data_IF_791567879307
#
_entry.id   IF_791567879307
#
_cell.length_a   1.000
_cell.length_b   1.000
_cell.length_c   1.000
_cell.angle_alpha   90.00
_cell.angle_beta   90.00
_cell.angle_gamma   90.00
#
_symmetry.space_group_name_H-M   'P 1'
#
loop_
_entity.id
_entity.type
_entity.pdbx_description
1 polymer ?
#
# COMPACT_ATOMS: atom_id res chain seq x y z
N UNK A 1 13.38 -2.04 -3.44
CA UNK A 1 12.53 -3.42 -4.47
C UNK A 1 14.17 -3.62 -5.29
N UNK A 2 14.58 -4.94 -4.99
CA UNK A 2 16.20 -4.92 -6.10
C UNK A 2 15.93 -6.01 -6.93
N UNK A 3 14.80 -7.04 -6.13
CA UNK A 3 14.66 -8.47 -6.61
C UNK A 3 13.65 -9.00 -6.94
N UNK A 4 13.38 -9.42 -7.93
CA UNK A 4 12.04 -10.50 -8.01
C UNK A 4 11.45 -10.88 -6.40
N UNK A 5 12.26 -11.38 -6.02
CA UNK A 5 11.80 -11.86 -4.49
C UNK A 5 11.46 -10.79 -3.38
N UNK A 6 11.70 -9.99 -3.33
CA UNK A 6 11.60 -8.29 -3.04
C UNK A 6 10.55 -7.92 -3.09
N UNK A 7 9.54 -8.47 -4.83
CA UNK A 7 8.51 -8.07 -5.17
C UNK A 7 7.13 -8.71 -4.76
N UNK A 8 7.74 -10.44 -5.36
CA UNK A 8 6.82 -10.85 -4.24
C UNK A 8 6.63 -10.63 -3.13
N UNK A 9 7.30 -10.95 -2.09
CA UNK A 9 7.47 -10.27 -1.11
C UNK A 9 6.34 -9.46 -0.54
N UNK A 10 6.87 -8.18 -1.73
CA UNK A 10 5.68 -6.94 -0.83
C UNK A 10 4.47 -7.43 -1.35
N UNK A 11 3.92 -7.99 -2.53
CA UNK A 11 2.73 -8.85 -3.00
C UNK A 11 1.86 -9.66 -1.59
N UNK A 12 2.48 -10.13 -1.32
CA UNK A 12 2.16 -11.63 -0.19
C UNK A 12 2.07 -10.76 1.08
N UNK A 13 2.73 -9.79 1.56
CA UNK A 13 2.70 -8.81 2.48
C UNK A 13 1.43 -8.13 2.77
N UNK A 14 1.15 -7.21 1.08
CA UNK A 14 0.17 -6.44 1.63
C UNK A 14 -1.08 -7.46 1.13
N UNK A 15 -1.32 -8.67 0.62
CA UNK A 15 -2.56 -9.45 0.72
C UNK A 15 -2.58 -9.80 2.33
N UNK A 16 -1.40 -10.73 3.10
CA UNK A 16 -1.48 -10.91 4.29
C UNK A 16 -2.53 -9.90 5.31
N UNK A 17 -1.72 -8.80 4.82
CA UNK A 17 -2.41 -7.77 6.11
C UNK A 17 -3.89 -6.88 5.59
N UNK A 18 -4.04 -7.16 4.39
CA UNK A 18 -5.56 -6.68 3.82
C UNK A 18 -6.84 -8.29 4.54
N UNK A 19 -6.21 -9.42 4.18
CA UNK A 19 -6.88 -10.51 4.71
C UNK A 19 -7.10 -10.38 5.90
N UNK A 20 -5.84 -10.32 6.80
CA UNK A 20 -6.31 -9.87 8.28
C UNK A 20 -7.32 -8.86 8.71
N UNK A 21 -7.00 -7.32 7.82
CA UNK A 21 -7.54 -5.98 8.20
C UNK A 21 -9.13 -6.71 8.43
N UNK A 22 -9.96 -7.87 7.50
CA UNK A 22 -10.97 -8.03 6.60
C UNK A 22 -11.35 -8.47 7.76
N UNK A 23 -10.79 -9.18 8.70
CA UNK A 23 -11.30 -10.57 9.92
C UNK A 23 -11.94 -10.29 10.74
N UNK A 24 -10.64 -8.62 11.50
CA UNK A 24 -10.85 -8.00 12.28
C UNK A 24 -12.00 -6.64 12.66
N UNK A 25 -12.93 -6.80 13.57
CA UNK A 25 -13.77 -5.92 14.01
C UNK A 25 -13.34 -4.09 14.56
N UNK A 26 -12.21 -4.38 15.21
CA UNK A 26 -11.33 -3.44 15.49
C UNK A 26 -10.80 -2.30 14.73
N UNK A 27 -11.67 -1.22 14.59
CA UNK A 27 -11.53 0.16 13.41
C UNK A 27 -9.98 0.54 13.28
N UNK A 28 -9.69 0.82 14.80
CA UNK A 28 -7.94 1.10 14.98
C UNK A 28 -7.08 0.25 14.42
N UNK A 29 -7.05 -1.23 14.22
CA UNK A 29 -5.86 -2.32 13.72
C UNK A 29 -6.64 -2.29 12.50
N UNK A 30 -7.89 -2.18 11.50
CA UNK A 30 -8.08 -2.17 10.03
C UNK A 30 -7.15 -0.99 9.96
N UNK A 31 -7.38 0.05 10.48
CA UNK A 31 -6.69 1.42 9.95
C UNK A 31 -5.29 0.97 9.88
N UNK A 32 -4.43 0.45 10.75
CA UNK A 32 -3.00 0.12 10.90
C UNK A 32 -3.07 -0.95 9.89
N UNK A 33 -3.43 -1.83 9.15
CA UNK A 33 -2.97 -3.10 8.34
C UNK A 33 -3.53 -2.49 7.26
N UNK A 34 -4.61 -0.90 6.57
CA UNK A 34 -4.55 -0.82 5.63
C UNK A 34 -3.79 0.27 5.09
N UNK A 35 -2.84 0.84 5.78
CA UNK A 35 -1.92 1.93 5.76
C UNK A 35 -0.52 1.54 5.18
N UNK A 36 0.17 2.18 3.85
CA UNK A 36 1.37 1.91 3.29
C UNK A 36 1.64 3.06 3.61
N UNK A 37 2.90 2.61 3.69
CA UNK A 37 4.04 3.92 3.61
C UNK A 37 5.52 3.78 3.22
N UNK A 38 5.47 3.98 2.26
CA UNK A 38 6.57 3.98 1.27
C UNK A 38 7.67 5.20 1.49
N UNK A 39 8.92 4.66 1.31
CA UNK A 39 10.38 5.41 1.57
C UNK A 39 10.92 5.60 0.62
N UNK A 40 11.16 7.30 -0.07
CA UNK A 40 12.27 7.60 -1.15
C UNK A 40 10.94 7.58 -2.26
N UNK A 41 11.38 8.94 -2.78
CA UNK A 41 10.51 9.58 -4.00
C UNK A 41 11.20 9.70 -4.68
N UNK A 42 12.45 9.01 -5.67
CA UNK A 42 12.52 8.62 -6.63
C UNK A 42 12.21 7.54 -7.56
N UNK A 43 12.05 7.38 -8.92
CA UNK A 43 11.62 6.69 -9.74
C UNK A 43 10.44 5.48 -9.49
N UNK A 44 11.61 5.01 -8.49
CA UNK A 44 10.88 3.10 -8.02
C UNK A 44 9.84 3.41 -6.77
N UNK A 45 10.33 4.35 -6.13
CA UNK A 45 9.16 4.53 -4.93
C UNK A 45 7.75 5.20 -5.07
N UNK A 46 8.07 6.14 -6.28
CA UNK A 46 7.11 6.50 -7.13
C UNK A 46 6.02 5.94 -8.28
N UNK A 47 6.99 4.77 -8.65
CA UNK A 47 6.01 3.90 -9.28
C UNK A 47 5.18 3.09 -9.08
N UNK A 48 6.08 2.41 -7.32
CA UNK A 48 5.58 1.55 -6.46
C UNK A 48 4.29 2.02 -6.18
N UNK A 49 4.37 3.50 -5.95
CA UNK A 49 3.27 4.45 -5.16
C UNK A 49 1.86 4.76 -6.13
N UNK A 50 2.38 4.23 -7.61
CA UNK A 50 1.46 4.92 -8.47
C UNK A 50 0.86 3.46 -8.87
N UNK A 51 1.45 2.57 -8.67
CA UNK A 51 0.89 0.95 -8.97
C UNK A 51 0.13 0.57 -7.80
N UNK A 52 0.34 0.95 -6.88
CA UNK A 52 -0.70 0.40 -5.62
C UNK A 52 -1.92 1.28 -5.56
N UNK A 53 -1.86 2.78 -5.69
CA UNK A 53 -3.22 3.95 -6.25
C UNK A 53 -4.01 3.09 -7.09
N UNK A 54 -3.38 2.47 -8.07
CA UNK A 54 -4.49 1.39 -9.46
C UNK A 54 -4.98 0.32 -8.93
N UNK A 55 -3.97 -0.39 -7.93
CA UNK A 55 -4.33 -1.19 -7.06
C UNK A 55 -5.64 -1.07 -6.35
N UNK A 56 -5.63 -0.14 -5.50
CA UNK A 56 -6.53 0.26 -4.73
C UNK A 56 -8.08 0.57 -5.10
N UNK A 57 -7.53 1.56 -6.60
CA UNK A 57 -8.64 1.91 -7.18
C UNK A 57 -9.73 0.72 -7.78
N UNK A 58 -8.84 -0.10 -7.98
CA UNK A 58 -9.73 -1.50 -9.22
C UNK A 58 -9.84 -2.65 -8.68
N UNK A 59 -8.89 -3.18 -7.68
CA UNK A 59 -8.93 -4.94 -7.24
C UNK A 59 -9.05 -4.72 -5.79
N UNK A 60 -8.45 -3.90 -5.07
CA UNK A 60 -8.65 -3.92 -3.20
C UNK A 60 -9.96 -4.16 -3.09
N UNK A 61 -11.03 -2.74 -3.44
CA UNK A 61 -12.62 -2.72 -2.95
C UNK A 61 -13.46 -3.97 -3.75
N UNK A 62 -12.88 -4.61 -4.33
CA UNK A 62 -13.76 -5.79 -5.36
C UNK A 62 -13.30 -6.98 -4.33
N UNK A 63 -12.01 -7.31 -3.97
CA UNK A 63 -11.45 -8.71 -3.34
C UNK A 63 -11.99 -8.01 -1.99
N UNK A 64 -12.25 -7.07 -1.38
CA UNK A 64 -12.06 -6.90 0.24
C UNK A 64 -13.43 -6.15 0.21
N UNK A 65 -14.52 -6.56 0.05
CA UNK A 65 -15.65 -5.68 0.06
C UNK A 65 -15.67 -4.49 1.21
N UNK A 66 -15.30 -5.29 2.55
CA UNK A 66 -15.61 -4.95 3.70
C UNK A 66 -14.62 -4.01 4.24
N UNK A 67 -13.62 -3.57 3.85
CA UNK A 67 -12.93 -2.97 3.97
C UNK A 67 -13.06 -1.30 2.96
N UNK A 68 -14.36 -1.48 2.17
CA UNK A 68 -14.58 -0.16 1.08
C UNK A 68 -14.62 1.23 2.04
N UNK A 69 -15.26 1.06 3.15
CA UNK A 69 -15.65 2.34 3.66
C UNK A 69 -14.37 2.73 4.89
N UNK A 70 -13.42 1.91 4.21
CA UNK A 70 -12.07 2.05 5.51
C UNK A 70 -11.50 3.33 4.60
N UNK A 71 -10.29 4.23 5.36
CA UNK A 71 -9.64 5.04 4.69
C UNK A 71 -8.16 4.38 4.27
N UNK A 72 -7.92 4.05 3.37
CA UNK A 72 -6.75 2.91 2.89
C UNK A 72 -5.56 4.01 2.05
N UNK A 73 -4.94 4.28 3.49
CA UNK A 73 -3.63 5.27 2.37
C UNK A 73 -2.88 5.19 2.46
N UNK A 74 -1.69 5.30 1.26
CA UNK A 74 -0.56 5.22 0.63
C UNK A 74 -0.13 6.53 0.63
N UNK A 75 1.27 6.41 1.82
CA UNK A 75 1.95 7.60 2.27
C UNK A 75 3.47 7.28 1.43
N UNK A 76 3.74 8.42 -0.01
CA UNK A 76 5.06 8.47 -0.16
C UNK A 76 6.01 9.93 0.77
N UNK A 77 7.02 9.08 1.21
CA UNK A 77 7.97 10.20 2.05
C UNK A 77 9.09 10.10 1.66
N UNK A 78 9.64 11.54 1.07
CA UNK A 78 10.82 11.60 1.13
C UNK A 78 11.57 12.67 1.73
N UNK A 79 13.13 12.70 2.05
CA UNK A 79 13.44 13.42 2.17
C UNK A 79 14.05 14.93 1.52
N UNK A 80 13.80 15.28 0.35
CA UNK A 80 13.78 16.33 -0.34
C UNK A 80 12.50 16.93 -0.53
N UNK A 81 12.55 18.04 -1.07
CA UNK A 81 11.44 19.27 -0.93
C UNK A 81 11.16 18.91 -2.07
N UNK A 82 11.85 17.82 -3.22
CA UNK A 82 10.49 17.60 -4.49
C UNK A 82 10.75 16.03 -5.38
N UNK A 83 9.63 15.30 -5.52
CA UNK A 83 9.16 14.15 -5.67
C UNK A 83 10.91 14.11 -6.64
N UNK A 84 11.62 13.09 -7.50
CA UNK A 84 11.94 13.01 -8.97
C UNK A 84 12.90 13.73 -9.23
N UNK A 85 13.74 14.28 -8.35
CA UNK A 85 14.78 14.90 -8.29
C UNK A 85 16.11 14.66 -8.83
N UNK A 86 16.00 13.79 -9.29
CA UNK A 86 17.49 12.44 -9.74
C UNK A 86 16.90 11.91 -10.82
#
# INVERSE_FOLDING_TARGET
MKTISDALLLKNTILERFEEASRTTDEDLRKKLTNIVITGGGPTGVEIAGMLSALKKNVFFHEFPSLRDLPLDIHLIDGLPTLLSR
#
